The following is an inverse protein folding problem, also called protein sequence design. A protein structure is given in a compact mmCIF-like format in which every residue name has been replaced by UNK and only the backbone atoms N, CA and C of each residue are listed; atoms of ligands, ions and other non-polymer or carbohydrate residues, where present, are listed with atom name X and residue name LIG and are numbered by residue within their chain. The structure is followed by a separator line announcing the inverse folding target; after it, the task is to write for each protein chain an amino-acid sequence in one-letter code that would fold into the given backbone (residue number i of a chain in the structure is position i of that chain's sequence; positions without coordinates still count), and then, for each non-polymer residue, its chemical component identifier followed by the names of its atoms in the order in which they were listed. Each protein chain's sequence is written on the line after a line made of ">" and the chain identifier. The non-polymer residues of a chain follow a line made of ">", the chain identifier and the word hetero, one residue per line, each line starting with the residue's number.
data_IF_983170740031
#
_entry.id   IF_983170740031
#
_cell.length_a   1.000
_cell.length_b   1.000
_cell.length_c   1.000
_cell.angle_alpha   90.00
_cell.angle_beta   90.00
_cell.angle_gamma   90.00
#
_symmetry.space_group_name_H-M   'P 1'
#
loop_
_entity.id
_entity.type
_entity.pdbx_description
1 polymer ?
#
# COMPACT_ATOMS: atom_id res chain seq x y z
N UNK A 1 15.74 -23.80 -5.73
CA UNK A 1 15.77 -24.63 -4.33
C UNK A 1 16.47 -23.33 -3.27
N UNK A 2 15.52 -22.13 -2.64
CA UNK A 2 16.13 -21.71 -1.60
C UNK A 2 15.91 -21.86 -0.33
N UNK A 3 16.64 -22.69 0.46
CA UNK A 3 16.28 -22.83 1.92
C UNK A 3 16.54 -21.58 2.61
N UNK A 4 15.51 -21.29 3.57
CA UNK A 4 16.13 -20.37 4.75
C UNK A 4 17.03 -19.76 5.08
N UNK A 5 16.14 -18.84 5.52
CA UNK A 5 16.95 -17.43 6.24
C UNK A 5 15.75 -16.45 6.51
N UNK A 6 14.38 -16.93 7.07
CA UNK A 6 13.66 -16.49 7.97
C UNK A 6 13.81 -16.39 8.91
N UNK A 7 14.75 -16.99 9.52
CA UNK A 7 15.06 -17.06 11.58
C UNK A 7 15.68 -16.27 12.25
N UNK A 8 16.64 -15.24 11.40
CA UNK A 8 17.77 -14.68 11.74
C UNK A 8 17.77 -12.65 11.60
N UNK A 9 16.36 -12.50 10.99
CA UNK A 9 16.58 -10.99 10.58
C UNK A 9 15.37 -9.97 11.08
N UNK A 10 14.54 -10.75 11.86
CA UNK A 10 13.46 -10.02 12.41
C UNK A 10 13.44 -10.42 13.84
N UNK A 11 13.74 -10.05 14.94
CA UNK A 11 13.50 -9.84 16.42
C UNK A 11 12.21 -9.26 16.32
N UNK A 12 11.01 -10.19 16.38
CA UNK A 12 10.01 -9.93 16.96
C UNK A 12 8.74 -10.75 16.37
N UNK A 13 8.09 -11.45 17.75
CA UNK A 13 6.70 -12.15 17.67
C UNK A 13 6.62 -13.25 16.98
N UNK A 14 7.17 -14.31 17.92
CA UNK A 14 6.90 -15.53 17.23
C UNK A 14 5.46 -15.97 17.41
N UNK A 15 4.08 -16.50 16.16
CA UNK A 15 3.44 -17.31 16.42
C UNK A 15 2.03 -16.42 16.23
N UNK A 16 2.37 -15.27 15.58
CA UNK A 16 1.48 -14.09 15.46
C UNK A 16 0.70 -14.26 14.11
N UNK A 17 -0.39 -14.20 13.59
CA UNK A 17 -1.13 -14.02 12.43
C UNK A 17 -0.75 -12.08 12.21
N UNK A 18 -0.11 -11.44 12.90
CA UNK A 18 0.08 -10.02 11.81
C UNK A 18 1.55 -10.05 12.88
N UNK A 19 2.99 -9.60 12.09
CA UNK A 19 4.10 -9.21 12.61
C UNK A 19 4.77 -7.99 12.22
N UNK A 20 4.58 -7.25 13.35
CA UNK A 20 4.97 -6.02 12.92
C UNK A 20 6.86 -5.55 13.64
N UNK A 21 7.82 -5.53 12.31
CA UNK A 21 8.91 -5.89 13.13
C UNK A 21 9.25 -4.01 13.22
N UNK A 22 10.09 -3.89 14.31
CA UNK A 22 10.13 -2.48 15.05
C UNK A 22 11.18 -1.81 13.71
N UNK A 23 12.33 -2.47 13.00
CA UNK A 23 12.95 -1.86 12.59
C UNK A 23 12.58 -1.65 11.16
N UNK A 24 11.28 -2.26 10.26
CA UNK A 24 11.16 -2.02 9.65
C UNK A 24 9.72 -1.88 9.55
N UNK A 25 9.43 -0.44 8.43
CA UNK A 25 8.08 0.30 8.18
C UNK A 25 7.08 -0.52 7.64
N UNK A 26 7.08 -1.75 7.89
CA UNK A 26 6.17 -2.71 7.49
C UNK A 26 5.68 -3.67 7.98
N UNK A 27 4.41 -4.35 7.87
CA UNK A 27 3.66 -5.11 8.54
C UNK A 27 3.12 -6.28 7.56
N UNK A 28 3.79 -7.73 8.50
CA UNK A 28 3.12 -8.86 7.45
C UNK A 28 1.89 -9.46 8.22
N UNK A 29 0.70 -9.36 7.28
CA UNK A 29 -0.15 -10.40 7.61
C UNK A 29 -0.28 -11.67 7.04
N UNK A 30 -0.80 -12.42 7.97
CA UNK A 30 -0.53 -13.91 7.51
C UNK A 30 -1.82 -14.88 7.55
N UNK A 31 -2.31 -15.14 5.92
CA UNK A 31 -3.86 -16.00 6.53
C UNK A 31 -3.08 -17.58 6.49
N UNK A 32 -4.68 -17.95 6.56
CA UNK A 32 -4.42 -19.56 6.08
C UNK A 32 -5.28 -20.38 7.30
N UNK A 33 -5.19 -21.84 7.12
CA UNK A 33 -6.54 -22.95 7.23
C UNK A 33 -6.09 -22.83 9.40
N UNK A 34 -5.14 -22.95 9.48
CA UNK A 34 -4.86 -22.58 11.01
C UNK A 34 -5.79 -21.63 11.93
N UNK A 35 -5.88 -20.37 11.21
CA UNK A 35 -6.93 -19.47 11.08
C UNK A 35 -8.34 -19.44 11.86
N UNK A 36 -8.94 -21.04 10.77
CA UNK A 36 -10.71 -21.20 11.24
C UNK A 36 -10.61 -22.11 12.81
N UNK A 37 -9.39 -22.31 13.08
CA UNK A 37 -9.60 -22.96 14.62
C UNK A 37 -9.77 -21.86 15.19
N UNK A 38 -9.71 -20.47 15.39
CA UNK A 38 -9.76 -19.63 16.25
C UNK A 38 -10.67 -18.60 15.86
N UNK A 39 -11.65 -19.13 15.11
CA UNK A 39 -12.69 -18.17 14.33
C UNK A 39 -12.27 -17.22 13.54
N UNK A 40 -11.44 -17.06 13.03
CA UNK A 40 -11.12 -16.76 11.69
C UNK A 40 -11.48 -17.08 10.58
N UNK A 41 -12.48 -16.12 9.58
CA UNK A 41 -12.77 -16.27 8.24
C UNK A 41 -12.52 -15.55 7.02
N UNK A 42 -11.06 -15.16 7.26
CA UNK A 42 -10.24 -14.27 6.30
C UNK A 42 -10.74 -15.21 4.72
N UNK A 43 -11.73 -14.31 3.53
CA UNK A 43 -11.82 -14.39 2.57
C UNK A 43 -11.81 -13.05 1.41
N UNK A 44 -11.24 -13.81 0.28
CA UNK A 44 -11.75 -13.33 -0.75
C UNK A 44 -13.07 -12.85 -1.41
N UNK A 45 -13.55 -11.38 -1.71
CA UNK A 45 -14.80 -11.11 -1.68
C UNK A 45 -14.75 -10.86 -3.38
N UNK A 46 -15.89 -11.45 -3.82
CA UNK A 46 -16.17 -11.20 -5.47
C UNK A 46 -15.77 -9.70 -6.12
N UNK A 47 -15.62 -8.75 -5.33
CA UNK A 47 -15.65 -7.37 -5.25
C UNK A 47 -14.23 -6.86 -5.67
N UNK A 48 -12.98 -7.64 -5.30
CA UNK A 48 -11.90 -7.67 -4.74
C UNK A 48 -11.32 -7.20 -3.63
N UNK A 49 -11.99 -7.19 -2.58
CA UNK A 49 -11.99 -6.79 -1.44
C UNK A 49 -11.05 -8.07 -0.86
N UNK A 50 -10.54 -8.20 0.10
CA UNK A 50 -9.68 -9.51 1.50
C UNK A 50 -10.17 -8.51 2.31
N UNK A 51 -11.04 -9.76 3.47
CA UNK A 51 -11.69 -9.59 5.10
C UNK A 51 -10.84 -10.13 5.39
N UNK A 52 -10.35 -10.00 6.32
CA UNK A 52 -8.84 -10.13 7.70
C UNK A 52 -9.56 -10.20 8.63
N UNK A 53 -9.34 -11.19 9.47
CA UNK A 53 -9.70 -10.87 10.84
C UNK A 53 -8.67 -10.62 11.50
N UNK A 54 -9.07 -9.78 13.06
CA UNK A 54 -7.72 -9.47 13.43
C UNK A 54 -7.15 -10.26 14.46
N UNK A 55 -6.49 -9.92 15.55
CA UNK A 55 -5.72 -11.22 16.30
C UNK A 55 -6.64 -10.59 17.65
N UNK A 56 -6.64 -12.00 18.56
CA UNK A 56 -7.59 -12.59 19.74
C UNK A 56 -7.97 -13.53 19.55
N UNK A 57 -7.44 -14.74 20.44
CA UNK A 57 -8.07 -15.92 20.24
C UNK A 57 -9.43 -16.23 21.18
N UNK A 58 -9.11 -15.37 22.43
CA UNK A 58 -10.11 -15.66 23.36
C UNK A 58 -11.01 -14.71 23.98
N UNK A 59 -12.40 -14.47 23.87
CA UNK A 59 -13.25 -13.12 24.10
C UNK A 59 -12.92 -12.11 23.30
N UNK A 60 -13.45 -10.99 23.43
CA UNK A 60 -13.69 -9.76 22.37
C UNK A 60 -12.30 -9.34 22.01
N UNK A 61 -12.81 -9.03 20.68
CA UNK A 61 -10.96 -8.87 19.81
C UNK A 61 -10.88 -7.21 20.07
N UNK A 62 -9.41 -6.63 21.03
CA UNK A 62 -9.22 -5.48 21.20
C UNK A 62 -8.29 -4.47 19.60
N UNK A 63 -8.66 -3.70 19.38
CA UNK A 63 -8.20 -2.50 18.75
C UNK A 63 -6.88 -2.35 19.54
N UNK A 64 -5.94 -3.13 19.64
CA UNK A 64 -4.38 -2.93 20.13
C UNK A 64 -3.52 -3.36 19.20
N UNK A 65 -1.62 -3.09 19.52
CA UNK A 65 -0.99 -3.60 18.94
C UNK A 65 -1.36 -4.07 17.35
N UNK A 66 -1.33 -5.41 17.31
CA UNK A 66 -1.07 -5.86 15.71
C UNK A 66 -2.44 -4.86 14.57
N UNK A 67 -3.69 -5.38 15.11
CA UNK A 67 -4.73 -4.31 14.96
C UNK A 67 -4.69 -3.20 14.72
N UNK A 68 -4.26 -2.14 15.78
CA UNK A 68 -3.82 -1.26 15.82
C UNK A 68 -2.78 -0.87 14.96
N UNK A 69 -2.05 -1.19 14.35
CA UNK A 69 -0.67 -1.34 13.20
C UNK A 69 -1.52 -1.73 12.36
N UNK A 70 -2.21 -2.03 11.75
CA UNK A 70 -3.35 -2.52 10.47
C UNK A 70 -4.14 -1.33 10.76
N UNK A 71 -4.82 -1.29 11.65
CA UNK A 71 -5.80 0.07 11.27
C UNK A 71 -5.07 1.59 10.92
N UNK A 72 -3.91 1.96 11.53
CA UNK A 72 -3.26 2.84 11.45
C UNK A 72 -1.66 2.85 10.36
N UNK A 73 -1.83 1.55 9.49
CA UNK A 73 -0.94 1.69 8.50
C UNK A 73 -0.03 2.77 7.29
N UNK A 74 -1.68 2.91 6.89
CA UNK A 74 -1.32 3.62 5.79
C UNK A 74 -1.43 5.32 6.50
N UNK A 75 -1.63 5.63 7.43
CA UNK A 75 -1.08 7.24 8.21
C UNK A 75 -0.11 7.31 8.60
N UNK A 76 0.28 6.41 9.17
CA UNK A 76 2.34 5.90 9.97
C UNK A 76 2.91 5.48 8.37
N UNK A 77 2.30 5.48 7.60
CA UNK A 77 3.39 4.92 6.03
C UNK A 77 4.24 3.35 6.21
N UNK A 78 3.10 2.68 6.64
CA UNK A 78 3.63 1.43 7.10
C UNK A 78 2.90 0.24 5.97
N UNK A 79 4.25 -0.44 4.75
CA UNK A 79 3.38 -0.93 4.35
C UNK A 79 2.97 -2.34 5.02
N UNK A 80 1.59 -3.20 4.24
CA UNK A 80 1.11 -4.16 4.71
C UNK A 80 0.84 -5.30 3.25
N UNK A 81 1.46 -6.26 3.86
CA UNK A 81 1.87 -7.65 3.12
C UNK A 81 1.24 -8.18 3.23
N UNK A 82 0.58 -9.25 2.87
CA UNK A 82 -0.27 -10.58 2.83
C UNK A 82 0.73 -11.29 2.55
N UNK A 83 0.60 -12.98 3.36
CA UNK A 83 1.03 -14.06 2.90
C UNK A 83 0.08 -15.07 3.23
N UNK A 84 0.12 -15.87 2.15
CA UNK A 84 -0.69 -17.41 2.75
C UNK A 84 0.16 -18.35 3.31
N UNK A 85 -0.26 -18.94 4.40
CA UNK A 85 0.46 -20.64 4.85
C UNK A 85 -0.41 -21.82 4.63
N UNK A 86 1.10 -22.44 3.82
CA UNK A 86 0.21 -23.63 3.49
C UNK A 86 0.27 -24.63 4.37
N UNK A 87 0.17 -24.35 5.63
CA UNK A 87 0.09 -25.30 6.71
C UNK A 87 2.17 -25.10 7.48
N UNK A 88 2.08 -26.17 8.40
CA UNK A 88 3.18 -25.96 9.88
C UNK A 88 4.32 -26.46 8.67
N UNK A 89 5.45 -26.44 8.71
CA UNK A 89 6.53 -26.53 8.72
C UNK A 89 6.79 -26.39 6.48
N UNK A 90 5.58 -25.43 6.06
CA UNK A 90 5.89 -25.24 4.54
C UNK A 90 5.65 -23.72 4.66
N UNK A 91 6.44 -23.00 2.96
CA UNK A 91 6.46 -21.76 3.05
C UNK A 91 5.57 -21.09 3.40
N UNK A 92 6.04 -19.97 3.29
CA UNK A 92 5.01 -18.49 3.21
C UNK A 92 4.74 -18.16 1.90
N UNK A 93 3.61 -17.73 0.65
CA UNK A 93 3.37 -17.39 -0.42
C UNK A 93 3.35 -16.30 -0.35
N UNK A 94 3.59 -15.25 -1.01
CA UNK A 94 3.33 -13.64 -0.99
C UNK A 94 1.97 -13.68 -2.40
N UNK A 95 0.99 -12.96 -1.43
CA UNK A 95 -0.10 -12.69 -2.37
C UNK A 95 -0.27 -11.58 -2.44
N UNK A 96 0.27 -10.38 -2.24
CA UNK A 96 0.50 -9.16 -2.73
C UNK A 96 0.53 -8.07 -1.06
N UNK A 97 0.72 -6.95 -2.12
CA UNK A 97 0.97 -5.68 -1.10
C UNK A 97 -1.02 -5.06 -0.96
N UNK A 98 -1.10 -4.69 0.29
CA UNK A 98 -2.97 -4.41 0.61
C UNK A 98 -2.43 -3.00 1.29
N UNK A 99 -4.04 -2.30 1.25
CA UNK A 99 -3.89 -1.64 1.71
C UNK A 99 -5.42 -1.78 2.71
N UNK A 100 -5.51 -1.36 4.29
CA UNK A 100 -6.68 -1.55 4.97
C UNK A 100 -7.94 -0.13 4.65
N UNK A 101 -8.68 -0.78 3.92
CA UNK A 101 -9.26 0.52 3.36
C UNK A 101 -10.52 0.83 4.26
N UNK A 102 -11.25 -0.05 4.86
CA UNK A 102 -12.19 0.03 6.32
C UNK A 102 -11.71 -1.24 7.17
N UNK A 103 -12.75 -1.25 8.32
CA UNK A 103 -12.84 -2.01 9.04
C UNK A 103 -14.40 -1.81 9.87
N UNK A 104 -14.59 -3.15 9.99
CA UNK A 104 -16.27 -2.88 11.34
C UNK A 104 -15.55 -4.26 12.34
N UNK A 105 -16.95 -4.14 13.05
CA UNK A 105 -17.32 -5.32 14.23
C UNK A 105 -18.15 -6.28 13.63
N UNK A 106 -17.60 -7.55 13.68
CA UNK A 106 -18.58 -8.87 13.95
C UNK A 106 -18.43 -9.55 14.43
N UNK A 107 -19.33 -10.72 14.50
CA UNK A 107 -19.13 -11.97 15.48
C UNK A 107 -18.26 -13.04 14.99
N UNK A 108 -17.72 -13.66 15.73
CA UNK A 108 -17.32 -15.13 15.60
C UNK A 108 -17.08 -16.37 16.62
N UNK A 109 -16.87 -16.89 16.76
CA UNK A 109 -16.70 -17.98 17.76
C UNK A 109 -14.96 -17.61 17.85
N UNK A 110 -14.62 -17.76 19.55
CA UNK A 110 -12.93 -17.91 19.87
C UNK A 110 -13.11 -19.31 20.03
N UNK A 111 -11.65 -19.64 20.35
CA UNK A 111 -10.92 -20.74 20.35
C UNK A 111 -11.73 -21.56 21.51
N UNK A 112 -12.46 -21.09 21.90
CA UNK A 112 -12.96 -22.37 23.74
C UNK A 112 -14.58 -22.13 22.65
N UNK A 113 -14.54 -21.59 21.27
CA UNK A 113 -16.45 -21.80 20.42
C UNK A 113 -17.29 -20.85 21.46
N UNK A 114 -17.00 -19.83 22.12
CA UNK A 114 -17.85 -19.05 22.71
C UNK A 114 -17.93 -17.50 21.53
N UNK A 115 -18.96 -17.12 21.28
CA UNK A 115 -19.15 -16.14 20.61
C UNK A 115 -18.71 -14.86 20.96
N UNK A 116 -18.17 -14.34 20.09
CA UNK A 116 -17.38 -13.15 20.58
C UNK A 116 -17.09 -11.81 19.50
N UNK A 117 -17.07 -10.38 19.94
CA UNK A 117 -16.86 -9.31 19.11
C UNK A 117 -16.12 -9.86 18.06
N UNK A 118 -15.60 -9.32 16.78
CA UNK A 118 -14.69 -9.69 16.46
C UNK A 118 -14.03 -8.19 15.41
N UNK A 119 -12.77 -8.14 15.08
CA UNK A 119 -12.40 -6.98 14.50
C UNK A 119 -12.39 -7.51 12.78
N UNK A 120 -12.87 -7.38 11.46
CA UNK A 120 -12.72 -7.60 10.55
C UNK A 120 -11.83 -6.53 9.75
N UNK A 121 -11.15 -6.58 8.99
CA UNK A 121 -10.61 -5.63 8.36
C UNK A 121 -10.50 -5.46 6.73
N UNK A 122 -10.99 -4.57 6.15
CA UNK A 122 -11.74 -4.51 4.81
C UNK A 122 -10.31 -4.28 3.70
N UNK A 123 -9.86 -5.34 3.67
CA UNK A 123 -8.85 -4.82 2.60
C UNK A 123 -8.45 -4.92 1.04
N UNK A 124 -7.93 -3.97 0.54
CA UNK A 124 -7.97 -4.20 -0.99
C UNK A 124 -6.37 -4.37 -1.75
N UNK A 125 -6.30 -4.97 -2.23
CA UNK A 125 -5.14 -4.79 -3.41
C UNK A 125 -4.43 -3.89 -3.87
N UNK A 126 -3.40 -4.02 -3.83
CA UNK A 126 -2.90 -2.45 -4.62
C UNK A 126 -2.84 -2.18 -6.22
N UNK A 127 -2.56 -3.69 -6.49
CA UNK A 127 -2.00 -3.66 -7.90
C UNK A 127 -3.35 -3.58 -8.65
N UNK A 128 -4.09 -4.42 -8.14
CA UNK A 128 -6.38 -4.31 -8.56
C UNK A 128 -6.47 -3.26 -8.50
N UNK A 129 -6.54 -2.13 -7.13
CA UNK A 129 -7.06 -0.44 -7.34
C UNK A 129 -6.07 0.23 -8.64
N UNK A 130 -5.16 -0.57 -9.00
CA UNK A 130 -4.43 0.81 -10.08
C UNK A 130 -4.92 0.51 -11.25
N UNK A 131 -5.57 -1.02 -11.59
CA UNK A 131 -5.96 -1.42 -13.05
C UNK A 131 -7.41 -1.25 -12.11
N UNK A 132 -7.87 -1.18 -11.71
CA UNK A 132 -9.84 -0.29 -11.33
C UNK A 132 -9.19 1.36 -12.05
N UNK A 133 -8.46 2.24 -11.53
CA UNK A 133 -7.98 3.28 -11.69
C UNK A 133 -8.12 3.51 -13.20
N UNK A 134 -7.57 2.23 -14.20
CA UNK A 134 -7.26 2.77 -15.43
C UNK A 134 -8.06 2.21 -16.29
N UNK A 135 -9.60 2.02 -15.64
CA UNK A 135 -11.06 1.34 -16.64
C UNK A 135 -11.58 2.60 -16.81
N UNK A 136 -11.84 3.74 -15.70
CA UNK A 136 -12.52 4.67 -15.39
C UNK A 136 -12.34 5.93 -16.22
N UNK A 137 -10.80 5.68 -16.85
CA UNK A 137 -10.80 7.59 -17.28
C UNK A 137 -10.83 7.39 -18.49
N UNK A 138 -12.88 7.92 -19.31
CA UNK A 138 -12.90 8.65 -19.81
C UNK A 138 -12.79 9.80 -19.76
N UNK A 139 -12.18 10.88 -20.09
CA UNK A 139 -12.08 11.85 -20.12
C UNK A 139 -11.44 12.79 -19.64
N UNK A 140 -9.78 12.93 -19.77
CA UNK A 140 -9.50 13.91 -19.30
C UNK A 140 -9.52 15.05 -19.95
N UNK A 141 -10.80 15.94 -19.89
CA UNK A 141 -10.88 16.97 -20.27
C UNK A 141 -9.87 18.19 -19.85
N UNK A 142 -9.60 19.62 -20.67
CA UNK A 142 -8.77 20.42 -20.49
C UNK A 142 -8.87 21.30 -19.20
N UNK A 143 -7.86 20.04 -17.90
CA UNK A 143 -7.75 20.75 -16.67
C UNK A 143 -6.60 20.90 -16.74
N UNK A 144 -6.59 21.77 -16.40
CA UNK A 144 -5.17 22.81 -16.19
C UNK A 144 -4.21 22.47 -15.21
N UNK A 145 -2.51 22.01 -15.48
CA UNK A 145 -2.04 21.53 -14.54
C UNK A 145 -2.07 21.90 -13.10
N UNK A 146 -2.32 23.20 -13.02
CA UNK A 146 -2.24 24.09 -12.31
C UNK A 146 -3.05 23.46 -10.65
N UNK A 147 -4.33 23.08 -11.59
CA UNK A 147 -5.26 22.76 -10.97
C UNK A 147 -5.53 21.17 -10.29
N UNK A 148 -5.07 20.66 -11.39
CA UNK A 148 -3.87 19.19 -10.47
C UNK A 148 -3.63 19.32 -9.37
N UNK A 149 -2.26 20.01 -9.29
CA UNK A 149 -1.32 20.48 -8.40
C UNK A 149 -2.13 20.89 -7.47
N UNK A 150 -3.23 21.92 -7.46
CA UNK A 150 -3.80 22.21 -6.16
C UNK A 150 -4.74 21.38 -5.17
N UNK A 151 -5.65 20.11 -6.76
CA UNK A 151 -5.90 19.40 -5.60
C UNK A 151 -4.95 18.41 -4.89
N UNK A 152 -4.22 18.32 -5.37
CA UNK A 152 -3.00 17.19 -5.10
C UNK A 152 -2.24 17.50 -3.84
N UNK A 153 -2.20 18.64 -3.48
CA UNK A 153 -1.50 19.81 -2.38
C UNK A 153 -2.46 19.81 -1.68
N UNK A 154 -3.74 19.55 -1.70
CA UNK A 154 -4.96 19.84 -0.99
C UNK A 154 -4.94 18.30 -0.15
N UNK A 155 -4.99 17.92 -0.93
CA UNK A 155 -5.06 16.24 -0.42
C UNK A 155 -3.99 15.49 0.17
N UNK A 156 -2.65 16.33 0.20
CA UNK A 156 -1.25 15.85 0.53
C UNK A 156 -1.80 16.68 2.16
N UNK A 157 -2.07 17.36 2.56
CA UNK A 157 -2.43 18.68 3.62
C UNK A 157 -3.33 18.61 4.54
N UNK A 158 -4.25 17.63 4.52
CA UNK A 158 -4.96 17.51 5.18
C UNK A 158 -4.73 16.00 6.21
N UNK A 159 -4.46 16.49 7.17
CA UNK A 159 -3.80 15.93 8.38
C UNK A 159 -4.70 15.81 9.88
N UNK A 160 -5.82 16.50 9.60
CA UNK A 160 -6.92 16.88 10.62
C UNK A 160 -7.91 16.11 10.32
N UNK A 161 -8.02 14.61 11.03
CA UNK A 161 -9.45 13.95 11.15
C UNK A 161 -8.94 12.75 11.02
N UNK A 162 -10.01 11.95 11.98
CA UNK A 162 -10.29 10.23 11.31
C UNK A 162 -10.51 10.52 9.47
N UNK A 163 -9.53 9.96 9.10
CA UNK A 163 -9.64 9.80 7.40
C UNK A 163 -10.10 8.20 7.53
N UNK A 164 -11.33 7.65 6.66
CA UNK A 164 -11.38 6.37 6.21
C UNK A 164 -10.93 6.11 5.02
N UNK A 165 -10.52 5.07 5.00
CA UNK A 165 -9.07 4.96 3.81
C UNK A 165 -10.22 5.52 2.59
N UNK A 166 -11.55 5.87 2.27
CA UNK A 166 -11.86 6.43 0.85
C UNK A 166 -10.94 8.03 0.80
N UNK A 167 -10.96 8.23 2.00
CA UNK A 167 -10.40 9.98 1.57
C UNK A 167 -9.19 9.29 1.30
N UNK A 168 -8.16 8.71 2.27
CA UNK A 168 -6.76 8.18 2.03
C UNK A 168 -6.63 7.59 -0.07
N UNK A 169 -7.50 6.88 -0.62
CA UNK A 169 -7.65 6.79 -1.72
C UNK A 169 -7.72 7.35 -3.00
N UNK A 170 -9.01 8.68 -2.20
CA UNK A 170 -9.22 9.92 -2.86
C UNK A 170 -7.75 10.56 -3.19
N UNK A 171 -6.93 10.89 -2.23
CA UNK A 171 -5.92 11.58 -1.79
C UNK A 171 -4.28 10.66 -2.97
N UNK A 172 -4.37 9.73 -2.88
CA UNK A 172 -3.58 9.15 -3.38
C UNK A 172 -3.70 9.26 -5.01
N UNK A 173 -5.15 9.33 -5.77
CA UNK A 173 -5.47 9.18 -6.72
C UNK A 173 -5.36 10.85 -7.16
N UNK A 174 -5.34 11.83 -6.56
CA UNK A 174 -5.46 12.95 -6.41
C UNK A 174 -4.20 13.81 -7.13
N UNK A 175 -3.18 12.69 -6.31
CA UNK A 175 -1.28 12.94 -6.27
C UNK A 175 -0.90 12.19 -7.97
N UNK A 176 -1.44 10.74 -7.76
CA UNK A 176 -1.03 10.12 -8.68
C UNK A 176 -1.66 10.58 -10.04
N UNK A 177 -2.94 11.14 -10.38
CA UNK A 177 -3.18 11.76 -11.77
C UNK A 177 -2.19 13.10 -12.05
N UNK A 178 -1.88 13.77 -11.03
CA UNK A 178 -1.08 15.15 -10.50
C UNK A 178 0.01 14.68 -11.60
N UNK A 179 0.84 13.63 -10.78
CA UNK A 179 2.36 13.34 -10.88
C UNK A 179 2.29 12.97 -12.35
N UNK A 180 1.43 12.19 -12.73
CA UNK A 180 1.41 11.44 -14.49
C UNK A 180 1.23 12.51 -15.48
N UNK A 181 0.24 13.34 -14.95
CA UNK A 181 0.31 14.23 -15.79
C UNK A 181 1.30 15.73 -15.73
N UNK A 182 1.80 16.32 -14.75
CA UNK A 182 3.18 16.58 -14.60
C UNK A 182 4.04 16.06 -15.52
N UNK A 183 4.28 14.96 -15.86
CA UNK A 183 5.65 13.74 -16.14
C UNK A 183 5.18 14.12 -17.74
N UNK A 184 4.24 14.19 -18.56
CA UNK A 184 3.81 14.19 -19.56
C UNK A 184 4.60 13.52 -20.80
N UNK A 185 4.08 12.19 -20.40
CA UNK A 185 4.71 10.99 -20.88
C UNK A 185 6.14 11.29 -20.97
N UNK A 186 6.95 11.42 -20.02
CA UNK A 186 8.37 11.30 -20.29
C UNK A 186 8.73 10.84 -18.57
N UNK A 187 9.55 9.90 -18.38
CA UNK A 187 10.30 9.66 -17.07
C UNK A 187 11.15 10.08 -16.68
N UNK A 188 10.47 11.13 -15.07
CA UNK A 188 10.87 11.96 -14.54
C UNK A 188 12.64 11.48 -13.53
N UNK A 189 12.50 10.28 -13.93
CA UNK A 189 13.80 9.70 -13.26
C UNK A 189 14.89 9.98 -14.91
N UNK A 190 14.82 9.03 -15.99
CA UNK A 190 16.15 8.92 -17.10
C UNK A 190 15.75 10.31 -17.84
N UNK A 191 14.44 10.86 -18.14
CA UNK A 191 13.83 11.47 -18.87
C UNK A 191 12.99 11.07 -20.24
N UNK A 192 13.43 9.70 -20.82
CA UNK A 192 12.96 9.21 -21.91
C UNK A 192 11.72 9.35 -21.69
N UNK A 193 11.28 9.03 -22.98
CA UNK A 193 9.34 8.92 -23.23
C UNK A 193 9.13 7.43 -22.63
N UNK A 194 8.06 7.73 -22.32
CA UNK A 194 7.36 6.13 -21.93
C UNK A 194 7.64 5.25 -23.01
N UNK A 195 7.56 4.07 -22.33
CA UNK A 195 8.10 3.24 -23.36
C UNK A 195 7.07 2.59 -24.29
N UNK A 196 6.01 2.55 -24.46
CA UNK A 196 4.42 2.20 -24.79
C UNK A 196 3.23 3.23 -23.95
N UNK A 197 2.18 2.82 -25.17
CA UNK A 197 0.89 3.43 -24.83
C UNK A 197 0.07 2.51 -24.45
N UNK A 198 -1.18 3.40 -23.35
CA UNK A 198 -1.82 2.40 -22.72
C UNK A 198 -3.06 2.00 -23.70
N UNK A 199 -4.27 0.91 -23.66
CA UNK A 199 -4.95 0.76 -24.51
C UNK A 199 -5.83 2.28 -24.92
N UNK A 200 -5.95 3.29 -23.75
CA UNK A 200 -6.25 4.09 -24.21
C UNK A 200 -5.43 5.40 -24.78
N UNK A 201 -4.56 5.48 -25.26
CA UNK A 201 -4.14 6.14 -25.49
C UNK A 201 -2.56 6.86 -24.64
N UNK A 202 -2.92 6.34 -23.58
CA UNK A 202 -2.03 7.46 -22.68
C UNK A 202 -0.89 7.09 -22.12
N UNK A 203 0.60 7.78 -22.16
CA UNK A 203 1.61 6.91 -22.23
C UNK A 203 2.07 5.86 -20.69
N UNK A 204 2.84 5.34 -20.66
CA UNK A 204 2.56 4.08 -19.75
C UNK A 204 3.75 4.47 -18.54
N UNK A 205 3.91 5.44 -17.58
CA UNK A 205 4.47 5.65 -16.20
C UNK A 205 3.77 5.06 -15.15
N UNK A 206 4.77 4.41 -14.31
CA UNK A 206 4.33 4.03 -12.79
C UNK A 206 5.08 5.28 -12.04
N UNK A 207 3.52 5.68 -11.12
CA UNK A 207 3.97 6.76 -9.52
C UNK A 207 5.07 5.92 -8.74
N UNK A 208 6.39 6.24 -8.07
CA UNK A 208 7.03 5.72 -7.21
C UNK A 208 7.36 6.97 -5.94
N UNK A 209 7.69 6.54 -5.10
CA UNK A 209 7.55 7.61 -3.86
C UNK A 209 8.76 7.43 -3.31
N UNK A 210 9.92 8.58 -3.27
CA UNK A 210 11.00 8.49 -3.00
C UNK A 210 11.30 8.88 -1.51
N UNK A 211 10.20 9.07 -0.96
CA UNK A 211 10.73 9.68 0.38
C UNK A 211 9.74 8.24 1.02
N UNK A 212 8.59 7.66 0.60
CA UNK A 212 8.34 6.24 1.30
C UNK A 212 9.16 5.28 2.38
N UNK A 213 9.19 4.76 2.89
CA UNK A 213 9.74 4.05 3.72
C UNK A 213 9.07 2.46 3.23
N UNK A 214 8.22 2.80 2.15
CA UNK A 214 7.41 1.60 1.69
C UNK A 214 5.99 2.57 1.42
N UNK A 215 5.22 1.46 0.35
CA UNK A 215 4.45 2.27 -0.24
C UNK A 215 2.96 2.83 0.18
N UNK A 216 3.13 3.59 1.56
CA UNK A 216 2.09 4.19 2.28
C UNK A 216 1.93 5.76 2.57
N UNK A 217 3.21 6.26 2.37
CA UNK A 217 3.70 7.62 3.37
C UNK A 217 2.78 8.48 2.79
N UNK A 218 2.67 9.94 3.09
CA UNK A 218 1.60 10.91 2.58
C UNK A 218 2.14 11.13 1.03
N UNK A 219 1.07 11.07 0.66
CA UNK A 219 1.11 11.91 -1.37
C UNK A 219 1.17 13.15 -1.34
N UNK A 220 2.31 13.29 -1.22
CA UNK A 220 3.11 14.77 -1.64
C UNK A 220 3.55 14.45 -2.84
N UNK A 221 3.10 15.27 -3.89
CA UNK A 221 3.85 15.11 -4.68
C UNK A 221 5.39 15.94 -4.63
N UNK A 222 6.10 16.21 -3.68
CA UNK A 222 7.04 16.62 -3.25
C UNK A 222 7.86 15.11 -3.36
N UNK A 223 7.27 14.30 -2.95
CA UNK A 223 8.01 12.75 -2.87
C UNK A 223 7.54 11.91 -3.80
N UNK A 224 6.83 11.83 -4.64
CA UNK A 224 6.09 11.02 -5.89
C UNK A 224 6.29 11.20 -7.19
N UNK A 225 7.27 10.84 -8.09
CA UNK A 225 7.58 10.60 -9.41
C UNK A 225 7.36 9.78 -10.09
N UNK A 226 6.86 10.10 -11.43
CA UNK A 226 6.88 8.96 -12.99
C UNK A 226 8.07 8.56 -12.92
N UNK A 227 7.83 7.26 -13.11
CA UNK A 227 9.24 6.16 -13.46
C UNK A 227 8.53 5.53 -14.57
N UNK A 228 9.66 4.93 -15.53
CA UNK A 228 9.56 3.89 -16.87
C UNK A 228 9.51 2.55 -16.25
N UNK A 229 9.06 1.50 -16.32
CA UNK A 229 9.36 0.22 -15.85
C UNK A 229 10.45 -0.31 -15.42
N UNK A 230 11.48 0.66 -16.27
CA UNK A 230 13.05 0.02 -16.14
C UNK A 230 13.49 0.69 -14.91
N UNK A 231 13.13 2.22 -15.18
CA UNK A 231 13.67 2.83 -13.58
C UNK A 231 12.72 2.62 -12.26
N UNK A 232 11.79 2.38 -12.42
CA UNK A 232 10.82 1.72 -11.66
C UNK A 232 11.65 0.42 -10.87
N UNK A 233 11.94 -0.05 -11.89
CA UNK A 233 12.63 -2.09 -11.23
C UNK A 233 13.46 -1.44 -10.76
N UNK A 234 14.34 -0.52 -11.49
CA UNK A 234 15.98 -0.23 -10.87
C UNK A 234 15.79 0.04 -9.51
N UNK A 235 14.86 0.82 -9.25
CA UNK A 235 14.42 1.36 -7.81
C UNK A 235 14.48 0.39 -6.50
N UNK A 236 13.67 -0.56 -6.53
CA UNK A 236 13.36 -1.62 -6.35
C UNK A 236 13.74 -2.80 -6.19
N UNK A 237 15.04 -2.62 -7.47
CA UNK A 237 15.15 -4.35 -7.50
C UNK A 237 17.11 -4.20 -8.15
N UNK A 238 17.26 -3.39 -8.60
CA UNK A 238 18.42 -3.15 -8.62
C UNK A 238 19.21 -3.20 -7.49
N UNK A 239 20.84 -3.29 -7.52
CA UNK A 239 22.00 -3.60 -6.75
C UNK A 239 21.93 -2.30 -6.18
N UNK A 240 22.08 -1.26 -7.05
CA UNK A 240 21.90 0.12 -6.36
C UNK A 240 20.40 0.85 -6.30
N UNK A 241 19.72 0.18 -6.24
CA UNK A 241 18.60 0.46 -5.93
C UNK A 241 18.05 1.88 -5.20
N UNK A 242 18.72 1.53 -3.54
CA UNK A 242 18.66 2.80 -2.37
C UNK A 242 19.82 3.87 -2.79
N UNK A 243 20.39 4.11 -3.44
CA UNK A 243 21.41 5.04 -4.06
C UNK A 243 20.62 5.33 -5.58
N UNK A 244 19.66 5.18 -6.15
CA UNK A 244 19.11 5.71 -7.40
C UNK A 244 18.30 6.72 -6.59
N UNK A 245 17.15 6.14 -5.60
CA UNK A 245 16.12 6.64 -4.87
C UNK A 245 16.36 7.56 -4.53
N UNK A 246 17.89 7.91 -3.70
CA UNK A 246 18.55 9.19 -3.12
C UNK A 246 18.86 10.42 -4.43
N UNK A 247 19.55 9.81 -5.35
CA UNK A 247 19.53 10.41 -6.27
C UNK A 247 18.44 11.16 -7.48
N UNK A 248 17.15 10.56 -7.01
CA UNK A 248 15.54 10.91 -7.13
C UNK A 248 14.94 11.85 -6.47
N UNK A 249 15.60 11.94 -5.36
CA UNK A 249 15.02 12.70 -4.14
C UNK A 249 16.22 13.84 -4.54
N UNK A 250 17.38 14.18 -4.62
CA UNK A 250 18.14 15.17 -5.09
C UNK A 250 17.34 16.01 -6.50
N UNK A 251 16.40 14.96 -7.16
CA UNK A 251 16.03 15.71 -8.24
C UNK A 251 14.88 16.78 -7.67
N UNK A 252 13.72 15.91 -6.73
CA UNK A 252 12.55 16.41 -6.53
C UNK A 252 12.40 17.71 -6.94
N UNK A 253 13.10 18.80 -5.54
CA UNK A 253 13.01 20.20 -6.16
C UNK A 253 13.40 21.32 -7.78
N UNK A 254 13.89 20.21 -8.58
CA UNK A 254 13.82 20.63 -9.94
C UNK A 254 12.45 19.74 -11.01
N UNK A 255 11.93 18.81 -9.98
CA UNK A 255 10.66 18.07 -10.69
C UNK A 255 9.56 18.81 -10.35
N UNK A 256 9.01 19.09 -9.11
CA UNK A 256 8.22 19.49 -7.89
C UNK A 256 8.96 20.50 -7.29
N UNK A 257 9.04 22.04 -8.23
CA UNK A 257 9.52 22.94 -7.02
C UNK A 257 8.75 23.22 -5.78
N UNK A 258 9.48 23.62 -4.61
CA UNK A 258 8.52 24.30 -3.43
C UNK A 258 7.63 24.94 -3.82
N UNK A 259 6.62 25.14 -3.07
CA UNK A 259 5.40 26.46 -2.70
C UNK A 259 6.07 27.45 -2.89
N UNK A 260 5.85 28.38 -3.45
CA UNK A 260 6.47 29.57 -3.35
C UNK A 260 5.55 30.65 -2.51
N UNK A 261 6.09 30.65 -1.18
CA UNK A 261 5.18 31.68 -0.37
C UNK A 261 4.64 33.22 -0.50
#
# INVERSE_FOLDING_TARGET
>A
MYRGQHDEHFSGQRQGGIVTPSDHHVIFIITGKAGSHYGYDDMHLPDGRFDYYGEGQVGDMEMVRGNRAIRDHAVLGNDLLLFESLGKGKDLVFLGSFVCESWRWGQSPDRNNDMRKAIIFELRNLENIVDELDDDQNVVDIIDLSELRTRALQAAGTREGKAGARTIYDRSRHVRDYVLARANGHCEGCGCKAPFLRMNGQPYLETHHIRRVSDGGPDDPAFVIALCPICHRKVHHGMEGSKYNNELLQKMPSVEPPKTT
#
